data_IF_055992811336
#
_entry.id   IF_055992811336
#
_cell.length_a   1.000
_cell.length_b   1.000
_cell.length_c   1.000
_cell.angle_alpha   90.00
_cell.angle_beta   90.00
_cell.angle_gamma   90.00
#
_symmetry.space_group_name_H-M   'P 1'
#
loop_
_entity.id
_entity.type
_entity.pdbx_description
1 polymer ?
#
# COMPACT_ATOMS: atom_id res chain seq x y z
N UNK A 1 -5.07 11.82 -10.37
CA UNK A 1 -6.83 11.86 -10.28
C UNK A 1 -7.31 10.43 -9.93
N UNK A 2 -7.18 9.48 -10.61
CA UNK A 2 -7.93 8.48 -10.99
C UNK A 2 -7.74 7.11 -10.37
N UNK A 3 -5.93 7.43 -9.85
CA UNK A 3 -5.52 6.06 -9.17
C UNK A 3 -5.69 6.85 -7.69
N UNK A 4 -5.73 8.23 -7.34
CA UNK A 4 -6.17 8.14 -5.61
C UNK A 4 -7.58 7.98 -5.39
N UNK A 5 -8.33 8.37 -6.33
CA UNK A 5 -9.93 7.52 -6.16
C UNK A 5 -9.46 5.93 -5.61
N UNK A 6 -9.24 5.44 -6.57
CA UNK A 6 -9.26 3.97 -6.13
C UNK A 6 -8.49 3.82 -5.27
N UNK A 7 -7.51 4.06 -5.18
CA UNK A 7 -6.45 3.89 -3.46
C UNK A 7 -7.35 4.67 -2.58
N UNK A 8 -8.11 5.31 -2.40
CA UNK A 8 -9.28 5.89 -1.42
C UNK A 8 -10.42 5.07 -1.49
N UNK A 9 -10.89 4.51 -2.65
CA UNK A 9 -11.73 3.54 -2.48
C UNK A 9 -11.74 2.08 -1.94
N UNK A 10 -10.35 1.72 -2.29
CA UNK A 10 -9.62 0.44 -1.57
C UNK A 10 -9.27 0.66 -0.06
N UNK A 11 -8.64 1.85 0.34
CA UNK A 11 -8.44 2.28 1.56
C UNK A 11 -10.05 2.08 2.63
N UNK A 12 -10.65 3.03 2.10
CA UNK A 12 -12.55 2.06 2.67
C UNK A 12 -12.96 1.01 2.73
N UNK A 13 -12.56 -0.02 1.80
CA UNK A 13 -13.01 -0.76 1.52
C UNK A 13 -12.29 -1.75 2.89
N UNK A 14 -10.87 -1.96 2.55
CA UNK A 14 -10.41 -2.21 3.86
C UNK A 14 -10.68 -2.21 4.75
N UNK A 15 -11.09 -1.02 5.19
CA UNK A 15 -11.35 -0.32 6.20
C UNK A 15 -12.71 -1.07 6.72
N UNK A 16 -13.18 -1.45 5.92
CA UNK A 16 -14.77 -1.77 6.67
C UNK A 16 -15.01 -3.41 6.47
N UNK A 17 -13.99 -4.00 5.43
CA UNK A 17 -14.25 -5.47 5.27
C UNK A 17 -12.73 -6.22 5.71
N UNK A 18 -11.57 -5.46 5.87
CA UNK A 18 -10.40 -6.11 6.34
C UNK A 18 -10.04 -7.02 5.21
N UNK A 19 -10.31 -6.56 3.71
CA UNK A 19 -10.15 -7.53 2.61
C UNK A 19 -9.87 -6.35 1.43
N UNK A 20 -9.03 -6.71 0.60
CA UNK A 20 -8.63 -6.42 -0.58
C UNK A 20 -8.86 -7.35 -1.65
N UNK A 21 -9.87 -6.65 -2.18
CA UNK A 21 -10.21 -7.62 -4.12
C UNK A 21 -9.19 -7.35 -4.40
N UNK A 22 -9.12 -9.17 -5.34
CA UNK A 22 -8.10 -8.84 -6.31
C UNK A 22 -8.02 -7.89 -7.81
N UNK A 23 -9.83 -7.90 -8.04
CA UNK A 23 -10.41 -6.96 -8.71
C UNK A 23 -10.20 -5.60 -9.03
N UNK A 24 -9.77 -5.18 -7.13
CA UNK A 24 -9.19 -3.16 -7.36
C UNK A 24 -8.10 -3.47 -7.68
N UNK A 25 -7.22 -4.39 -7.23
CA UNK A 25 -5.66 -4.64 -7.50
C UNK A 25 -5.61 -4.80 -9.36
N UNK A 26 -6.21 -5.16 -9.93
CA UNK A 26 -5.90 -5.59 -11.39
C UNK A 26 -6.35 -4.16 -12.18
N UNK A 27 -7.43 -3.58 -11.72
CA UNK A 27 -8.07 -2.10 -11.91
C UNK A 27 -7.12 -1.52 -11.35
N UNK A 28 -5.97 -1.69 -10.92
CA UNK A 28 -5.38 -0.35 -9.96
C UNK A 28 -4.09 -0.32 -11.48
N UNK A 29 -3.36 -2.19 -11.79
CA UNK A 29 -2.70 -1.94 -12.84
C UNK A 29 -3.03 -1.10 -13.97
N UNK A 30 -4.41 -1.66 -14.53
CA UNK A 30 -4.37 -1.39 -15.54
C UNK A 30 -4.59 0.39 -15.69
N UNK A 31 -5.18 0.88 -14.51
CA UNK A 31 -5.20 2.50 -14.41
C UNK A 31 -3.66 3.16 -14.42
N UNK A 32 -2.99 2.16 -13.98
CA UNK A 32 -1.11 2.70 -13.39
C UNK A 32 -0.53 2.54 -15.37
N UNK A 33 -0.63 1.25 -15.63
CA UNK A 33 -0.32 1.25 -17.33
C UNK A 33 -1.04 2.73 -17.99
N UNK A 34 -2.30 3.08 -18.02
CA UNK A 34 -3.10 3.68 -19.13
C UNK A 34 -2.84 5.41 -18.53
N UNK A 35 -1.98 5.48 -17.19
CA UNK A 35 -1.54 6.78 -16.56
C UNK A 35 0.16 7.22 -16.93
N UNK A 36 0.34 6.37 -17.88
CA UNK A 36 1.79 6.09 -18.26
C UNK A 36 2.67 5.46 -16.61
N UNK A 37 3.19 4.09 -16.78
CA UNK A 37 4.19 3.99 -15.87
C UNK A 37 5.35 4.39 -15.98
N UNK A 38 6.03 4.96 -14.66
CA UNK A 38 6.74 6.01 -14.31
C UNK A 38 8.29 5.51 -14.96
N UNK A 39 8.06 3.95 -14.56
CA UNK A 39 9.95 3.12 -14.70
C UNK A 39 9.70 2.01 -14.69
N UNK A 40 8.95 1.20 -15.88
CA UNK A 40 8.78 -0.47 -15.50
C UNK A 40 9.88 -0.88 -15.91
N UNK A 41 10.74 -1.80 -14.83
CA UNK A 41 11.35 -3.09 -15.10
C UNK A 41 11.67 -3.95 -14.48
N UNK A 42 11.82 -4.93 -14.96
CA UNK A 42 11.69 -6.47 -14.67
C UNK A 42 12.41 -6.93 -13.39
N UNK A 43 13.80 -6.48 -13.73
CA UNK A 43 14.47 -6.59 -12.41
C UNK A 43 14.61 -5.85 -11.23
N UNK A 44 13.91 -4.65 -11.23
CA UNK A 44 13.40 -4.19 -10.52
C UNK A 44 11.61 -4.83 -9.67
N UNK A 45 11.07 -5.09 -10.27
CA UNK A 45 9.96 -5.47 -10.05
C UNK A 45 10.42 -7.03 -9.03
N UNK A 46 11.07 -7.91 -9.62
CA UNK A 46 11.86 -9.08 -9.31
C UNK A 46 12.51 -8.66 -7.76
N UNK A 47 13.24 -7.72 -7.42
CA UNK A 47 13.99 -7.39 -6.13
C UNK A 47 12.62 -6.83 -5.60
N UNK A 48 11.63 -6.31 -5.89
CA UNK A 48 10.57 -5.99 -4.57
C UNK A 48 9.64 -7.02 -4.23
N UNK A 49 9.63 -7.94 -5.38
CA UNK A 49 9.20 -8.95 -4.86
C UNK A 49 9.46 -10.09 -4.16
N UNK A 50 11.22 -9.95 -4.21
CA UNK A 50 11.54 -10.94 -2.95
C UNK A 50 11.74 -10.15 -2.08
N UNK A 51 11.94 -8.89 -1.96
CA UNK A 51 11.85 -7.79 -0.60
C UNK A 51 10.55 -7.94 0.31
N UNK A 52 9.79 -8.24 -0.29
CA UNK A 52 8.20 -8.11 -0.02
C UNK A 52 7.55 -9.43 0.83
N UNK A 53 8.24 -10.22 -0.24
CA UNK A 53 7.81 -11.80 0.38
C UNK A 53 8.62 -11.99 1.72
N UNK A 54 10.02 -11.73 1.58
CA UNK A 54 10.90 -11.77 2.53
C UNK A 54 10.09 -10.99 3.92
N UNK A 55 9.90 -9.72 3.65
CA UNK A 55 9.62 -8.78 4.82
C UNK A 55 7.94 -9.53 5.35
N UNK A 56 7.39 -10.37 4.06
CA UNK A 56 5.88 -10.66 4.40
C UNK A 56 5.89 -11.98 5.48
N UNK A 57 6.99 -12.66 5.21
CA UNK A 57 7.47 -13.97 5.98
C UNK A 57 8.33 -13.86 7.62
N UNK A 58 8.59 -12.41 7.66
CA UNK A 58 9.42 -12.06 9.31
C UNK A 58 8.20 -11.39 9.55
N UNK A 59 7.61 -10.56 9.07
CA UNK A 59 5.99 -10.07 10.08
C UNK A 59 5.35 -10.97 9.97
N UNK A 60 5.06 -11.68 9.40
CA UNK A 60 3.32 -11.94 9.40
C UNK A 60 2.26 -11.72 8.88
N UNK A 61 2.97 -10.33 7.74
CA UNK A 61 1.56 -9.26 7.40
C UNK A 61 0.89 -10.33 6.18
N UNK A 62 -0.43 -9.54 6.09
CA UNK A 62 -1.28 -10.37 4.95
C UNK A 62 -0.78 -10.12 3.87
N UNK A 63 -1.18 -11.09 2.77
CA UNK A 63 -0.88 -11.21 1.45
C UNK A 63 -1.25 -10.70 0.49
N UNK A 64 -2.96 -9.70 1.22
CA UNK A 64 -3.39 -8.71 0.29
C UNK A 64 -2.32 -7.49 0.56
N UNK A 65 -1.99 -6.96 1.53
CA UNK A 65 -1.26 -6.11 1.81
C UNK A 65 0.08 -6.02 1.19
N UNK A 66 0.73 -7.33 1.16
CA UNK A 66 2.14 -7.51 0.15
C UNK A 66 1.74 -7.48 -1.14
N UNK A 67 0.69 -7.67 -1.60
CA UNK A 67 0.41 -7.89 -3.26
C UNK A 67 0.23 -6.14 -3.19
N UNK A 68 -0.44 -5.13 -2.79
CA UNK A 68 -0.73 -3.86 -2.78
C UNK A 68 0.73 -3.03 -2.90
N UNK A 69 1.36 -3.69 -2.19
CA UNK A 69 2.81 -3.08 -1.93
C UNK A 69 3.54 -3.05 -2.68
N UNK A 70 3.56 -4.07 -3.99
CA UNK A 70 4.13 -4.66 -4.74
C UNK A 70 4.00 -3.87 -5.85
N UNK A 71 2.73 -3.68 -6.19
CA UNK A 71 1.93 -2.68 -7.32
C UNK A 71 2.29 -1.63 -7.17
N UNK A 72 2.38 -1.03 -5.76
CA UNK A 72 2.53 0.85 -5.58
C UNK A 72 4.37 0.57 -5.54
N UNK A 73 4.80 -0.09 -5.20
CA UNK A 73 6.69 0.19 -5.66
C UNK A 73 6.83 0.03 -6.65
N UNK A 74 5.91 -0.87 -7.82
CA UNK A 74 6.62 -1.40 -9.28
C UNK A 74 5.77 -0.69 -9.87
N UNK A 75 4.71 0.51 -9.48
CA UNK A 75 4.11 0.65 -10.87
C UNK A 75 3.40 1.59 -10.23
N UNK A 76 2.60 2.56 -9.46
CA UNK A 76 2.57 3.51 -8.75
C UNK A 76 3.69 4.69 -8.74
N UNK A 77 4.51 4.44 -7.72
CA UNK A 77 5.66 5.04 -6.90
C UNK A 77 7.17 5.26 -7.59
N UNK A 78 7.17 6.58 -8.51
CA UNK A 78 8.51 6.66 -8.63
C UNK A 78 9.90 6.42 -8.01
N UNK A 79 11.08 6.02 -8.53
CA UNK A 79 11.97 5.31 -7.86
C UNK A 79 12.12 6.45 -6.91
N UNK A 80 12.88 7.17 -7.45
CA UNK A 80 13.43 8.66 -6.35
C UNK A 80 12.25 9.34 -5.75
N UNK A 81 11.39 8.86 -5.49
CA UNK A 81 10.21 9.11 -3.86
C UNK A 81 9.85 7.82 -3.33
N UNK A 82 10.81 6.56 -3.16
CA UNK A 82 10.46 5.68 -2.53
C UNK A 82 11.00 6.10 -1.13
N UNK A 83 12.06 6.43 -0.32
CA UNK A 83 12.32 7.41 0.46
C UNK A 83 11.34 8.23 1.48
N UNK A 84 10.78 8.74 0.72
CA UNK A 84 9.64 9.75 0.99
C UNK A 84 8.48 8.81 1.17
N UNK A 85 8.02 7.72 0.39
CA UNK A 85 7.21 6.83 0.30
C UNK A 85 7.36 6.25 2.01
N UNK A 86 8.67 5.37 1.90
CA UNK A 86 8.67 4.67 3.07
C UNK A 86 8.34 5.57 4.41
N UNK A 87 8.91 6.88 4.41
CA UNK A 87 8.78 7.58 5.30
C UNK A 87 7.20 8.18 5.53
N UNK A 88 6.36 8.31 4.77
CA UNK A 88 4.85 8.44 4.62
C UNK A 88 4.29 7.53 5.54
N UNK A 89 4.51 6.00 4.87
CA UNK A 89 4.12 4.83 5.28
C UNK A 89 4.65 4.57 7.12
N UNK A 90 5.41 4.98 7.21
CA UNK A 90 6.11 4.51 8.85
C UNK A 90 5.04 5.97 9.66
N UNK A 91 4.73 7.47 9.57
CA UNK A 91 3.64 8.27 9.33
C UNK A 91 2.21 7.63 9.49
N UNK A 92 2.10 7.03 8.63
CA UNK A 92 0.80 6.82 8.34
C UNK A 92 0.25 6.02 9.41
N UNK A 93 1.28 4.54 9.52
CA UNK A 93 1.17 3.41 10.75
C UNK A 93 1.09 3.78 11.82
N UNK A 94 2.14 4.70 12.22
CA UNK A 94 2.56 5.42 13.86
C UNK A 94 0.51 5.78 14.03
N UNK A 95 0.35 7.24 13.45
CA UNK A 95 -0.84 7.24 13.23
C UNK A 95 -2.00 6.11 13.72
N UNK A 96 -2.51 5.59 12.53
CA UNK A 96 -3.16 4.06 12.55
C UNK A 96 -2.99 3.71 13.83
N UNK A 97 -1.79 3.21 14.52
CA UNK A 97 -1.89 2.36 15.76
C UNK A 97 -1.64 3.27 16.60
N UNK A 98 -1.56 4.86 17.04
CA UNK A 98 -1.87 5.16 18.00
C UNK A 98 -3.54 5.43 17.67
N UNK A 99 -4.18 5.56 16.79
CA UNK A 99 -5.80 5.76 17.01
C UNK A 99 -6.45 4.67 17.38
N UNK A 100 -5.85 3.70 16.89
CA UNK A 100 -6.32 2.01 17.66
C UNK A 100 -5.89 2.40 19.27
N UNK A 101 -5.11 2.40 19.49
CA UNK A 101 -4.70 2.32 21.09
C UNK A 101 -5.73 3.38 21.68
N UNK A 102 -5.87 4.43 21.23
CA UNK A 102 -6.90 5.48 22.05
C UNK A 102 -8.20 5.02 21.79
N UNK A 103 -8.49 4.17 20.87
CA UNK A 103 -9.80 3.69 20.44
C UNK A 103 -10.37 2.69 21.22
N UNK A 104 -9.41 1.63 20.89
CA UNK A 104 -9.82 0.26 21.86
C UNK A 104 -8.92 -0.18 23.02
N UNK A 105 -7.77 0.67 23.33
CA UNK A 105 -6.80 0.81 24.52
C UNK A 105 -6.50 -1.01 24.74
N UNK A 106 -6.13 -1.90 23.88
CA UNK A 106 -5.78 -2.72 23.12
C UNK A 106 -4.90 -2.77 22.10
N UNK A 107 -3.65 -3.43 22.19
CA UNK A 107 -2.49 -3.85 21.17
C UNK A 107 -3.36 -5.39 20.11
N UNK A 108 -4.11 -5.57 20.93
CA UNK A 108 -5.21 -6.91 20.09
C UNK A 108 -6.30 -6.43 19.70
N UNK A 109 -5.75 -6.99 17.76
CA UNK A 109 -6.84 -6.38 17.15
C UNK A 109 -5.99 -6.21 15.40
N UNK A 110 -6.84 -6.63 14.39
CA UNK A 110 -6.45 -6.14 12.96
C UNK A 110 -6.50 -5.25 12.85
N UNK A 111 -4.95 -4.42 12.74
CA UNK A 111 -5.25 -3.36 12.21
C UNK A 111 -4.78 -3.37 10.40
N UNK A 112 -6.08 -2.93 10.17
CA UNK A 112 -5.75 -2.93 8.23
C UNK A 112 -4.88 -1.93 8.40
N UNK A 113 -4.12 -2.39 7.07
CA UNK A 113 -2.41 -1.90 6.98
C UNK A 113 -2.54 -0.98 5.64
N UNK A 114 -3.79 -1.86 4.70
CA UNK A 114 -3.73 -0.60 3.24
C UNK A 114 -3.91 0.50 3.58
N UNK A 115 -4.62 1.26 4.78
CA UNK A 115 -4.99 2.57 4.65
C UNK A 115 -3.77 3.45 5.00
N UNK A 116 -2.61 2.72 5.33
CA UNK A 116 -1.22 3.54 5.81
C UNK A 116 -0.90 3.70 4.30
N UNK A 117 -0.94 2.36 3.88
CA UNK A 117 -0.29 2.35 2.36
C UNK A 117 -0.56 3.50 1.04
N UNK A 118 -2.04 3.47 0.86
CA UNK A 118 -3.25 4.10 0.41
C UNK A 118 -3.11 5.38 0.98
N UNK A 119 -2.91 5.58 1.96
CA UNK A 119 -2.72 7.51 2.77
C UNK A 119 -1.18 7.86 2.12
N UNK A 120 -0.34 6.97 2.35
CA UNK A 120 1.20 7.29 2.05
C UNK A 120 1.19 7.87 0.51
N UNK A 121 0.98 7.33 -0.46
CA UNK A 121 0.70 7.48 -1.74
C UNK A 121 -0.17 8.60 -1.79
N UNK A 122 -1.43 8.70 -1.31
CA UNK A 122 -1.75 10.38 -1.37
C UNK A 122 -1.66 11.09 -0.64
N UNK A 123 -0.09 11.36 0.10
CA UNK A 123 0.65 12.08 0.65
C UNK A 123 1.59 12.71 -0.22
N UNK A 124 1.89 11.91 -0.95
CA UNK A 124 3.12 11.77 -2.37
C UNK A 124 2.71 12.53 -3.71
N UNK A 125 0.96 12.13 -3.69
CA UNK A 125 0.72 12.32 -5.54
C UNK A 125 -0.19 13.88 -5.19
N UNK A 126 0.37 15.40 -5.78
CA UNK A 126 -0.46 16.06 -5.89
C UNK A 126 -0.96 16.21 -6.53
#
# INVERSE_FOLDING_TARGET
MAISLLLFSIAIFDLKHHRIPNFSLLLLIVISILSGVHDFDLIYLLLISVAVALFTLLTGCGFGDSKLLIILLALVIPRYQISHFISAVLLASSILVLLHLIRFRSFRGEIAFAPALCGAVLALSP
#
